data_IF_821137240457
#
_entry.id   IF_821137240457
#
_cell.length_a   1.000
_cell.length_b   1.000
_cell.length_c   1.000
_cell.angle_alpha   90.00
_cell.angle_beta   90.00
_cell.angle_gamma   90.00
#
_symmetry.space_group_name_H-M   'P 1'
#
loop_
_entity.id
_entity.type
_entity.pdbx_description
1 polymer ?
#
# COMPACT_ATOMS: atom_id res chain seq x y z
N UNK A 1 12.00 2.35 -4.74
CA UNK A 1 10.61 2.06 -4.35
C UNK A 1 10.96 1.83 -3.05
N UNK A 2 11.69 1.07 -2.27
CA UNK A 2 12.08 0.83 -0.61
C UNK A 2 12.51 2.06 -0.37
N UNK A 3 13.16 2.53 -1.08
CA UNK A 3 13.57 4.04 -0.21
C UNK A 3 12.97 5.16 -0.46
N UNK A 4 11.71 5.14 -1.05
CA UNK A 4 10.69 5.88 -1.01
C UNK A 4 9.82 6.04 -0.15
N UNK A 5 9.42 4.00 0.56
CA UNK A 5 8.42 3.86 1.95
C UNK A 5 8.81 4.13 3.09
N UNK A 6 10.86 4.23 2.83
CA UNK A 6 11.52 4.61 4.06
C UNK A 6 11.26 6.11 4.16
N UNK A 7 11.78 6.82 3.25
CA UNK A 7 11.76 8.26 3.07
C UNK A 7 9.83 8.84 3.44
N UNK A 8 8.86 8.12 3.26
CA UNK A 8 7.10 8.63 3.77
C UNK A 8 7.26 8.17 4.97
N UNK A 9 8.11 6.89 5.37
CA UNK A 9 8.41 6.76 7.26
C UNK A 9 9.03 7.48 7.67
N UNK A 10 9.64 7.96 7.75
CA UNK A 10 10.68 9.17 8.47
C UNK A 10 10.06 10.51 8.03
N UNK A 11 9.21 10.75 7.21
CA UNK A 11 7.83 11.92 6.40
C UNK A 11 6.88 11.95 8.10
N UNK A 12 6.80 10.77 8.85
CA UNK A 12 5.57 10.08 9.17
C UNK A 12 4.27 9.81 8.39
N UNK A 13 4.24 9.97 7.30
CA UNK A 13 3.33 10.12 6.15
C UNK A 13 2.89 8.25 6.12
N UNK A 14 3.38 7.57 6.58
CA UNK A 14 3.40 5.89 6.73
C UNK A 14 3.80 5.31 7.81
N UNK A 15 2.88 4.50 7.97
CA UNK A 15 3.38 4.34 9.42
C UNK A 15 4.27 2.81 9.87
N UNK A 16 4.32 2.21 8.95
CA UNK A 16 5.56 0.88 7.87
C UNK A 16 5.78 0.62 7.01
N UNK A 17 7.13 0.77 6.47
CA UNK A 17 7.63 0.59 5.64
C UNK A 17 7.74 -0.99 4.77
N UNK A 18 7.83 -2.07 5.92
CA UNK A 18 7.47 -3.04 5.54
C UNK A 18 6.59 -3.75 5.51
N UNK A 19 5.25 -3.17 5.90
CA UNK A 19 4.11 -3.52 5.67
C UNK A 19 2.96 -3.21 4.21
N UNK A 20 4.40 -2.18 3.72
CA UNK A 20 3.91 -2.19 2.14
C UNK A 20 4.96 -2.91 1.40
N UNK A 21 5.64 -3.67 1.73
CA UNK A 21 6.41 -4.97 1.07
C UNK A 21 5.60 -5.96 1.03
N UNK A 22 5.00 -6.36 2.40
CA UNK A 22 4.01 -7.16 2.09
C UNK A 22 2.57 -6.95 1.21
N UNK A 23 2.11 -5.92 1.19
CA UNK A 23 1.00 -6.03 0.13
C UNK A 23 1.19 -5.86 -0.91
N UNK A 24 3.03 -5.30 -1.51
CA UNK A 24 3.73 -5.37 -2.80
C UNK A 24 3.38 -6.78 -3.46
N UNK A 25 3.64 -7.76 -2.13
CA UNK A 25 4.22 -9.20 -2.82
C UNK A 25 2.38 -10.04 -2.44
N UNK A 26 1.75 -9.61 -2.19
CA UNK A 26 0.16 -10.04 -2.59
C UNK A 26 -0.35 -9.39 -3.83
N UNK A 27 -0.07 -8.17 -4.08
CA UNK A 27 -0.61 -7.46 -5.68
C UNK A 27 0.33 -8.64 -6.52
N UNK A 28 1.74 -8.70 -6.46
CA UNK A 28 2.48 -9.35 -7.04
C UNK A 28 1.79 -10.88 -7.40
N UNK A 29 1.31 -11.26 -6.28
CA UNK A 29 0.57 -12.83 -6.61
C UNK A 29 -0.41 -12.73 -7.20
N UNK A 30 -1.14 -11.60 -7.60
CA UNK A 30 -2.77 -11.43 -7.85
C UNK A 30 -2.72 -11.36 -9.38
N UNK A 31 -1.44 -10.17 -9.89
CA UNK A 31 -0.99 -10.03 -11.24
C UNK A 31 0.19 -10.58 -12.11
N UNK A 32 0.90 -11.91 -11.22
CA UNK A 32 1.28 -13.09 -12.00
C UNK A 32 0.63 -13.92 -13.00
N UNK A 33 1.00 -13.81 -14.33
CA UNK A 33 0.58 -14.95 -15.06
C UNK A 33 0.17 -16.21 -15.17
N UNK A 34 0.63 -16.95 -13.70
CA UNK A 34 0.28 -18.31 -13.61
C UNK A 34 -0.96 -18.24 -12.30
N UNK A 35 -1.75 -17.48 -12.32
CA UNK A 35 -2.82 -18.28 -11.16
C UNK A 35 -3.47 -19.76 -12.22
N UNK A 36 -2.55 -20.80 -11.83
CA UNK A 36 -3.21 -22.02 -11.85
C UNK A 36 -4.09 -22.53 -11.06
N UNK A 37 -4.54 -22.12 -10.30
CA UNK A 37 -5.57 -22.19 -9.38
C UNK A 37 -6.32 -20.63 -8.89
N UNK A 38 -7.49 -21.17 -8.89
CA UNK A 38 -8.18 -20.17 -8.41
C UNK A 38 -8.59 -19.88 -6.78
N UNK A 39 -8.35 -20.46 -6.79
CA UNK A 39 -8.27 -20.66 -5.24
C UNK A 39 -6.89 -19.98 -4.50
N UNK A 40 -5.91 -19.78 -5.13
CA UNK A 40 -4.69 -18.85 -4.69
C UNK A 40 -4.98 -17.71 -4.82
N UNK A 41 -5.66 -17.71 -6.11
CA UNK A 41 -5.96 -15.56 -6.07
C UNK A 41 -6.99 -15.44 -5.14
N UNK A 42 -7.87 -16.75 -5.23
CA UNK A 42 -9.29 -15.93 -3.90
C UNK A 42 -8.63 -15.70 -2.80
N UNK A 43 -7.33 -16.68 -2.45
CA UNK A 43 -7.07 -15.80 -1.31
C UNK A 43 -6.24 -14.89 -0.67
N UNK A 44 -5.67 -15.00 -2.10
CA UNK A 44 -4.63 -13.70 -2.29
C UNK A 44 -5.54 -12.06 -2.73
N UNK A 45 -6.78 -12.44 -2.77
CA UNK A 45 -7.79 -11.05 -3.02
C UNK A 45 -8.31 -10.91 -1.80
N UNK A 46 -8.71 -12.00 -0.91
CA UNK A 46 -9.42 -11.93 0.51
C UNK A 46 -8.51 -11.49 1.56
N UNK A 47 -6.85 -11.78 1.08
CA UNK A 47 -5.76 -11.37 2.28
C UNK A 47 -5.55 -9.61 1.84
N UNK A 48 -5.30 -9.23 0.14
CA UNK A 48 -5.78 -7.98 0.27
C UNK A 48 -6.88 -7.25 0.85
N UNK A 49 -8.22 -7.89 0.72
CA UNK A 49 -9.37 -6.57 1.50
C UNK A 49 -9.13 -6.51 2.77
N UNK A 50 -8.11 -7.31 3.50
CA UNK A 50 -7.48 -7.00 5.11
C UNK A 50 -6.63 -5.81 4.98
N UNK A 51 -6.04 -5.59 4.16
CA UNK A 51 -5.37 -3.85 4.03
C UNK A 51 -5.89 -2.80 3.55
N UNK A 52 -7.03 -3.09 2.94
CA UNK A 52 -7.78 -2.00 2.34
C UNK A 52 -7.66 -0.74 3.40
N UNK A 53 -8.48 -0.82 4.84
CA UNK A 53 -8.01 -0.48 6.05
C UNK A 53 -6.41 0.95 5.61
N UNK A 54 -6.06 0.03 5.89
CA UNK A 54 -4.55 0.57 5.62
C UNK A 54 -4.18 1.27 4.58
N UNK A 55 -4.28 0.78 3.56
CA UNK A 55 -4.35 1.81 1.72
C UNK A 55 -5.09 3.06 2.12
N UNK A 56 -6.11 2.70 2.43
CA UNK A 56 -7.24 4.21 3.02
C UNK A 56 -6.39 5.11 3.53
N UNK A 57 -6.10 4.52 4.91
CA UNK A 57 -5.40 5.64 5.87
C UNK A 57 -3.90 6.39 5.21
N UNK A 58 -2.84 5.58 4.56
CA UNK A 58 -2.17 6.04 3.49
C UNK A 58 -2.40 7.06 2.49
N UNK A 59 -3.75 6.63 2.03
CA UNK A 59 -3.92 8.04 0.82
C UNK A 59 -4.18 8.97 1.34
N UNK A 60 -4.92 9.26 2.78
CA UNK A 60 -5.25 10.01 3.35
C UNK A 60 -4.06 11.19 3.99
N UNK A 61 -3.18 9.94 4.67
CA UNK A 61 -1.73 10.86 5.22
C UNK A 61 -1.42 11.68 4.12
N UNK A 62 -1.08 10.88 2.87
CA UNK A 62 -0.39 11.66 1.98
C UNK A 62 -0.85 13.16 1.54
N UNK A 63 -2.53 12.93 1.49
CA UNK A 63 -3.36 14.44 1.22
C UNK A 63 -2.92 15.11 2.18
N UNK A 64 -3.37 14.85 3.61
CA UNK A 64 -3.19 15.80 4.59
C UNK A 64 -1.74 16.34 4.45
N UNK A 65 -0.50 15.34 4.44
CA UNK A 65 0.53 15.83 4.17
C UNK A 65 0.99 17.26 3.08
N UNK A 66 0.51 16.94 2.06
CA UNK A 66 0.51 17.71 1.11
C UNK A 66 -0.15 18.68 0.97
N UNK A 67 -1.37 18.81 1.44
CA UNK A 67 -2.16 19.95 2.19
C UNK A 67 -1.21 20.83 3.08
N UNK A 68 -1.01 20.06 4.30
CA UNK A 68 0.28 21.12 5.60
C UNK A 68 1.41 21.66 4.53
N UNK A 69 1.74 20.97 3.20
CA UNK A 69 3.26 21.88 3.07
C UNK A 69 2.93 22.56 1.95
N UNK A 70 0.84 22.76 1.36
CA UNK A 70 0.87 23.69 0.47
C UNK A 70 1.13 23.19 -0.80
N UNK A 71 1.52 22.12 -1.13
CA UNK A 71 1.33 21.44 -2.43
C UNK A 71 -0.12 20.94 -3.16
N UNK A 72 -0.51 20.92 -2.64
CA UNK A 72 -1.89 21.29 -2.92
C UNK A 72 -2.97 21.88 -2.66
N UNK A 73 -4.32 22.18 -3.16
CA UNK A 73 -4.81 23.46 -2.74
C UNK A 73 -6.33 22.39 -2.33
N UNK A 74 -6.93 22.76 -1.59
CA UNK A 74 -8.17 21.66 -0.93
C UNK A 74 -9.24 22.34 -2.02
#
# INVERSE_FOLDING_TARGET
MVDNLDRAEKLGVLDSADGWLEIRQIRNQMIHEYIESPQILADALNTAYGYQEKLMAFAQAMLTDAEQRHLIEN
#
